data_IF_278104718714
#
_entry.id   IF_278104718714
#
_cell.length_a   1.000
_cell.length_b   1.000
_cell.length_c   1.000
_cell.angle_alpha   90.00
_cell.angle_beta   90.00
_cell.angle_gamma   90.00
#
_symmetry.space_group_name_H-M   'P 1'
#
loop_
_entity.id
_entity.type
_entity.pdbx_description
1 polymer ?
#
# COMPACT_ATOMS: atom_id res chain seq x y z
N UNK A 1 -13.96 10.03 -33.02
CA UNK A 1 -15.19 9.59 -32.05
C UNK A 1 -14.71 10.41 -30.54
N UNK A 2 -15.50 10.63 -29.50
CA UNK A 2 -15.41 10.99 -28.11
C UNK A 2 -15.55 9.64 -27.14
N UNK A 3 -15.23 9.21 -26.09
CA UNK A 3 -15.30 8.30 -25.52
C UNK A 3 -16.65 8.98 -24.57
N UNK A 4 -18.02 8.80 -24.59
CA UNK A 4 -19.06 8.66 -23.34
C UNK A 4 -18.89 8.39 -22.00
N UNK A 5 -17.80 7.53 -21.42
CA UNK A 5 -17.36 7.40 -20.43
C UNK A 5 -16.31 8.29 -19.67
N UNK A 6 -15.20 8.68 -20.39
CA UNK A 6 -14.44 9.70 -19.96
C UNK A 6 -14.18 10.52 -20.56
N UNK A 7 -14.47 10.97 -21.62
CA UNK A 7 -14.18 12.27 -22.65
C UNK A 7 -13.06 12.32 -23.36
N UNK A 8 -12.40 11.27 -23.54
CA UNK A 8 -11.17 11.38 -24.22
C UNK A 8 -11.23 10.37 -25.56
N UNK A 9 -10.59 11.79 -26.75
CA UNK A 9 -10.90 11.18 -28.08
C UNK A 9 -10.42 10.05 -28.40
N UNK A 10 -10.77 9.30 -29.49
CA UNK A 10 -10.84 7.41 -29.90
C UNK A 10 -10.87 8.01 -31.01
N UNK A 11 -9.57 6.99 -31.78
CA UNK A 11 -9.64 7.39 -33.38
C UNK A 11 -11.23 5.76 -33.57
N UNK A 12 -11.72 6.35 -34.65
CA UNK A 12 -12.75 5.72 -35.29
C UNK A 12 -12.45 4.11 -35.60
N UNK A 13 -13.29 3.50 -35.14
CA UNK A 13 -13.40 1.64 -35.56
C UNK A 13 -12.56 1.48 -34.12
N UNK A 14 -12.12 1.86 -33.23
CA UNK A 14 -12.25 0.96 -32.26
C UNK A 14 -12.81 0.58 -30.78
N UNK A 15 -12.67 -0.74 -30.77
CA UNK A 15 -13.59 -1.85 -30.14
C UNK A 15 -13.80 -1.31 -28.59
N UNK A 16 -12.68 -0.64 -27.79
CA UNK A 16 -12.42 -0.34 -26.65
C UNK A 16 -11.44 1.03 -26.31
N UNK A 17 -11.78 1.67 -25.33
CA UNK A 17 -11.12 3.28 -24.90
C UNK A 17 -10.13 2.94 -24.28
N UNK A 18 -8.81 3.58 -24.82
CA UNK A 18 -7.45 3.35 -24.27
C UNK A 18 -7.41 4.04 -23.41
N UNK A 19 -8.47 5.06 -22.85
CA UNK A 19 -8.23 5.99 -21.47
C UNK A 19 -8.93 5.62 -20.55
N UNK A 20 -10.01 4.73 -20.28
CA UNK A 20 -11.36 3.89 -19.16
C UNK A 20 -11.06 2.60 -19.39
N UNK A 21 -10.63 2.11 -20.57
CA UNK A 21 -10.81 0.51 -20.53
C UNK A 21 -12.13 -0.04 -21.26
N UNK A 22 -13.37 0.99 -20.73
CA UNK A 22 -14.33 0.33 -21.50
C UNK A 22 -14.32 0.10 -22.93
N UNK A 23 -15.63 -1.02 -22.84
CA UNK A 23 -15.84 -1.16 -24.23
C UNK A 23 -16.48 -0.31 -25.37
N UNK A 24 -16.48 0.13 -26.46
CA UNK A 24 -17.02 0.90 -27.60
C UNK A 24 -17.59 0.32 -28.54
N UNK A 25 -19.01 -0.62 -27.68
CA UNK A 25 -19.51 -1.02 -28.66
C UNK A 25 -20.06 -0.03 -29.71
N UNK A 26 -19.75 -0.49 -31.04
CA UNK A 26 -21.09 0.37 -32.26
C UNK A 26 -22.17 0.04 -32.28
N UNK A 27 -23.26 0.51 -32.34
CA UNK A 27 -24.54 1.12 -32.78
C UNK A 27 -25.93 0.21 -32.17
N UNK A 28 -26.40 1.16 -31.71
CA UNK A 28 -28.53 0.61 -31.71
C UNK A 28 -28.92 -0.56 -30.78
N UNK A 29 -28.96 -0.24 -29.57
CA UNK A 29 -30.28 -0.74 -29.82
C UNK A 29 -31.61 -0.65 -30.41
N UNK A 30 -32.02 -1.00 -31.41
CA UNK A 30 -32.84 -2.50 -30.66
C UNK A 30 -33.30 -3.57 -31.42
N UNK A 31 -32.90 -4.50 -31.61
CA UNK A 31 -33.45 -6.02 -31.41
C UNK A 31 -33.27 -6.71 -32.51
N UNK A 32 -32.98 -8.36 -32.24
CA UNK A 32 -32.13 -9.45 -32.48
C UNK A 32 -33.12 -9.98 -33.64
N UNK A 33 -32.86 -11.32 -34.43
CA UNK A 33 -31.20 -12.23 -33.82
C UNK A 33 -31.12 -12.47 -35.27
N UNK A 34 -29.49 -13.15 -35.50
CA UNK A 34 -29.39 -14.47 -35.41
C UNK A 34 -27.59 -15.19 -35.60
N UNK A 35 -27.43 -16.07 -35.35
CA UNK A 35 -26.54 -16.78 -35.22
C UNK A 35 -25.60 -16.87 -36.38
N UNK A 36 -23.82 -17.01 -36.14
CA UNK A 36 -23.08 -18.06 -36.44
C UNK A 36 -21.72 -18.14 -35.84
N UNK A 37 -21.13 -18.60 -35.13
CA UNK A 37 -19.60 -18.92 -34.53
C UNK A 37 -18.34 -19.70 -35.60
N UNK A 38 -17.47 -20.15 -35.43
CA UNK A 38 -16.29 -19.49 -35.55
C UNK A 38 -15.37 -20.11 -36.26
N UNK A 39 -14.68 -19.68 -37.24
CA UNK A 39 -13.13 -19.94 -36.24
C UNK A 39 -12.02 -18.88 -37.23
N UNK A 40 -10.67 -19.04 -35.84
CA UNK A 40 -9.19 -19.30 -36.45
C UNK A 40 -8.85 -18.04 -36.03
N UNK A 41 -8.19 -17.42 -34.84
CA UNK A 41 -6.56 -17.01 -34.81
C UNK A 41 -5.30 -18.06 -35.91
N UNK A 42 -4.14 -16.87 -36.63
CA UNK A 42 -3.46 -15.55 -35.65
C UNK A 42 -2.73 -15.18 -37.31
N UNK A 43 -2.46 -14.02 -37.31
CA UNK A 43 -1.39 -13.84 -37.81
C UNK A 43 -1.44 -11.93 -37.78
N UNK A 44 0.22 -11.71 -38.03
CA UNK A 44 1.17 -10.79 -38.44
C UNK A 44 0.08 -9.03 -38.77
N UNK A 45 1.36 -8.35 -37.58
CA UNK A 45 1.22 -6.97 -38.23
C UNK A 45 1.99 -5.95 -39.07
N UNK A 46 1.87 -5.57 -39.88
CA UNK A 46 2.44 -5.16 -40.91
C UNK A 46 3.19 -3.30 -40.70
N UNK A 47 4.30 -3.56 -40.28
CA UNK A 47 5.12 -2.25 -40.59
C UNK A 47 4.62 -1.15 -41.41
N UNK A 48 4.79 -0.04 -41.23
CA UNK A 48 4.68 0.96 -42.04
C UNK A 48 5.53 2.23 -41.41
N UNK A 49 6.93 2.35 -42.39
CA UNK A 49 7.59 3.49 -42.48
C UNK A 49 6.90 4.68 -42.96
N UNK A 50 6.76 6.20 -42.25
CA UNK A 50 6.44 7.06 -43.16
C UNK A 50 7.66 7.82 -43.47
N UNK A 51 7.89 8.19 -44.76
CA UNK A 51 8.92 9.19 -45.62
C UNK A 51 8.17 10.71 -45.75
N UNK A 52 8.93 11.48 -45.35
CA UNK A 52 8.55 12.68 -45.77
C UNK A 52 7.79 14.13 -44.86
N UNK A 53 8.60 15.08 -44.39
CA UNK A 53 7.94 16.26 -43.36
C UNK A 53 7.66 17.28 -44.61
N UNK A 54 6.17 18.25 -43.78
CA UNK A 54 6.02 19.51 -44.14
C UNK A 54 5.72 20.03 -42.93
N UNK A 55 5.71 21.61 -42.88
CA UNK A 55 6.98 22.51 -42.65
C UNK A 55 6.57 22.74 -41.31
N UNK A 56 7.28 23.92 -40.71
CA UNK A 56 6.76 24.70 -39.71
C UNK A 56 6.30 25.83 -39.70
N UNK A 57 5.34 25.58 -38.70
CA UNK A 57 4.08 26.52 -38.40
C UNK A 57 4.10 26.39 -37.01
N UNK A 58 4.78 27.49 -35.86
CA UNK A 58 4.44 27.32 -34.73
C UNK A 58 2.92 27.07 -33.93
N UNK A 59 2.47 26.19 -33.24
CA UNK A 59 1.55 26.18 -32.43
C UNK A 59 2.17 25.05 -31.14
N UNK A 60 2.86 25.20 -30.25
CA UNK A 60 2.71 24.08 -28.64
C UNK A 60 1.47 23.74 -28.44
N UNK A 61 0.75 22.72 -28.30
CA UNK A 61 -0.27 22.24 -27.45
C UNK A 61 0.64 21.53 -26.56
N UNK A 62 0.46 22.05 -24.99
CA UNK A 62 1.50 21.25 -24.08
C UNK A 62 0.81 19.77 -23.84
N UNK A 63 1.26 18.94 -24.36
CA UNK A 63 0.64 17.22 -24.15
C UNK A 63 1.37 16.52 -24.59
N UNK A 64 2.83 16.30 -24.29
CA UNK A 64 3.53 15.61 -24.71
C UNK A 64 3.79 13.71 -24.18
N UNK A 65 3.37 13.17 -25.07
CA UNK A 65 3.29 11.62 -25.19
C UNK A 65 4.46 11.23 -24.83
N UNK A 66 4.93 10.53 -23.53
CA UNK A 66 6.08 9.87 -22.92
C UNK A 66 6.21 8.70 -23.55
N UNK A 67 7.34 9.03 -24.47
CA UNK A 67 8.38 8.11 -24.88
C UNK A 67 8.06 6.41 -24.03
N UNK A 68 8.63 4.71 -24.62
CA UNK A 68 8.38 3.59 -24.05
C UNK A 68 9.50 3.78 -22.73
N UNK A 69 10.14 4.17 -22.89
CA UNK A 69 11.43 3.92 -21.63
C UNK A 69 11.03 5.11 -20.06
N UNK A 70 9.93 5.48 -20.08
CA UNK A 70 9.63 6.10 -18.92
C UNK A 70 8.33 5.62 -18.04
N UNK A 71 8.46 4.16 -17.85
CA UNK A 71 7.22 3.24 -16.56
C UNK A 71 7.57 4.28 -15.19
N UNK A 72 7.78 5.53 -14.71
CA UNK A 72 7.99 5.80 -13.63
C UNK A 72 7.00 7.12 -12.95
N UNK A 73 6.36 7.62 -14.26
CA UNK A 73 5.28 9.11 -13.57
C UNK A 73 4.13 8.82 -13.69
N UNK A 74 3.12 8.35 -13.02
CA UNK A 74 1.76 8.34 -12.58
C UNK A 74 1.38 9.33 -12.39
N UNK A 75 0.70 10.75 -13.37
CA UNK A 75 0.51 12.15 -12.75
C UNK A 75 1.50 12.99 -12.37
N UNK A 76 3.27 12.63 -12.54
CA UNK A 76 4.42 13.74 -12.98
C UNK A 76 4.88 13.34 -11.20
N UNK A 77 4.89 12.63 -10.65
CA UNK A 77 5.43 11.85 -9.51
C UNK A 77 6.07 10.99 -8.92
N UNK A 78 7.21 10.84 -8.77
CA UNK A 78 8.13 9.80 -8.41
C UNK A 78 7.54 8.68 -7.28
N UNK A 79 7.28 7.32 -7.86
CA UNK A 79 6.33 6.56 -6.81
C UNK A 79 7.09 5.63 -6.01
N UNK A 80 8.75 5.94 -6.12
CA UNK A 80 9.86 4.82 -5.63
C UNK A 80 9.23 4.45 -4.10
N UNK A 81 9.24 5.39 -2.86
CA UNK A 81 8.57 5.19 -1.78
C UNK A 81 7.66 4.19 -1.72
N UNK A 82 6.64 5.08 -2.09
CA UNK A 82 5.11 3.91 -2.64
C UNK A 82 5.25 2.71 -2.88
N UNK A 83 5.85 2.39 -3.84
CA UNK A 83 6.48 1.40 -4.38
C UNK A 83 6.68 0.52 -3.22
N UNK A 84 8.22 0.46 -2.77
CA UNK A 84 8.50 0.25 -1.77
C UNK A 84 7.67 -0.26 -0.02
N UNK A 85 6.59 0.63 -0.12
CA UNK A 85 5.55 0.82 1.26
C UNK A 85 5.11 -0.72 0.80
N UNK A 86 3.95 -0.50 -0.17
CA UNK A 86 2.98 -1.68 -0.69
C UNK A 86 3.75 -2.86 -0.87
N UNK A 87 4.98 -2.98 -2.06
CA UNK A 87 5.52 -4.37 -2.18
C UNK A 87 6.43 -5.02 -1.08
N UNK A 88 6.94 -3.92 0.00
CA UNK A 88 7.84 -4.49 1.44
C UNK A 88 7.57 -4.41 2.29
N UNK A 89 7.38 -2.98 2.68
CA UNK A 89 7.51 -2.66 3.92
C UNK A 89 6.03 -3.01 5.01
N UNK A 90 4.86 -2.70 4.24
CA UNK A 90 3.51 -3.19 4.88
C UNK A 90 3.38 -4.79 4.81
N UNK A 91 4.40 -5.51 4.27
CA UNK A 91 4.10 -7.29 4.27
C UNK A 91 5.13 -7.49 5.20
N UNK A 92 6.21 -6.69 5.42
CA UNK A 92 7.22 -7.07 6.11
C UNK A 92 6.36 -6.39 7.49
N UNK A 93 5.82 -5.40 8.04
CA UNK A 93 5.26 -4.98 8.83
C UNK A 93 3.77 -6.49 9.46
N UNK A 94 3.79 -6.58 8.64
CA UNK A 94 2.39 -7.84 8.94
C UNK A 94 2.86 -9.28 9.31
N UNK A 95 4.25 -9.76 8.85
CA UNK A 95 5.45 -10.80 9.21
C UNK A 95 5.78 -10.55 10.60
N UNK A 96 6.41 -9.39 10.76
CA UNK A 96 6.82 -9.38 12.51
C UNK A 96 5.57 -8.65 12.90
N UNK A 97 4.60 -8.40 12.90
CA UNK A 97 3.83 -8.48 14.04
C UNK A 97 2.88 -10.01 14.16
N UNK A 98 3.14 -10.84 13.12
CA UNK A 98 2.31 -11.82 13.23
C UNK A 98 3.17 -12.78 13.68
N UNK A 99 4.79 -12.89 13.87
CA UNK A 99 5.86 -13.33 14.73
C UNK A 99 5.74 -12.88 15.96
N UNK A 100 5.60 -11.65 16.13
CA UNK A 100 5.31 -11.22 17.79
C UNK A 100 4.23 -11.40 18.33
N UNK A 101 3.01 -11.90 17.57
CA UNK A 101 1.71 -11.89 18.32
C UNK A 101 2.13 -13.29 18.75
N UNK A 102 2.63 -14.57 18.28
CA UNK A 102 3.08 -15.85 18.23
C UNK A 102 3.80 -15.93 19.46
N UNK A 103 5.27 -14.85 19.65
CA UNK A 103 6.18 -14.71 20.11
C UNK A 103 5.68 -14.71 21.82
N UNK A 104 4.28 -13.56 21.64
CA UNK A 104 3.57 -13.35 23.03
C UNK A 104 2.78 -14.04 23.50
N UNK A 105 1.92 -14.87 22.60
CA UNK A 105 1.30 -16.15 22.70
C UNK A 105 1.54 -17.28 23.74
N UNK A 106 2.69 -17.46 22.73
CA UNK A 106 3.34 -18.56 22.86
C UNK A 106 4.51 -18.05 24.80
N UNK A 107 5.17 -17.16 24.57
CA UNK A 107 5.96 -17.07 25.54
C UNK A 107 7.03 -17.72 25.30
N UNK A 108 7.54 -17.40 23.89
CA UNK A 108 8.86 -17.90 23.56
C UNK A 108 9.88 -16.59 23.66
N UNK A 109 9.29 -15.19 24.01
CA UNK A 109 9.97 -13.87 24.37
C UNK A 109 11.10 -14.53 25.97
N UNK A 110 10.38 -15.05 26.79
CA UNK A 110 11.04 -15.71 27.47
C UNK A 110 11.92 -16.96 27.74
N UNK A 111 12.04 -17.63 26.47
CA UNK A 111 12.92 -19.12 25.89
C UNK A 111 12.71 -19.78 27.28
N UNK A 112 13.45 -20.85 27.70
CA UNK A 112 12.81 -22.16 28.66
C UNK A 112 12.68 -21.38 29.81
N UNK A 113 12.67 -20.07 30.31
CA UNK A 113 12.41 -19.97 31.76
C UNK A 113 10.81 -19.11 31.44
N UNK A 114 10.09 -19.26 30.45
CA UNK A 114 8.74 -18.59 30.33
C UNK A 114 7.51 -19.40 31.50
N UNK A 115 7.78 -20.30 31.85
CA UNK A 115 7.08 -21.16 33.05
C UNK A 115 7.51 -20.62 34.29
N UNK A 116 8.67 -20.08 34.70
CA UNK A 116 9.35 -19.53 35.69
C UNK A 116 8.84 -18.18 35.28
N UNK A 117 9.37 -17.87 34.61
CA UNK A 117 8.72 -16.14 34.42
C UNK A 117 7.11 -15.71 34.97
N UNK A 118 6.15 -16.46 34.51
CA UNK A 118 4.81 -16.53 34.37
C UNK A 118 4.49 -17.02 35.73
N UNK A 119 5.20 -17.87 36.68
CA UNK A 119 5.33 -18.73 37.75
C UNK A 119 5.09 -17.61 39.19
N UNK A 120 6.40 -16.79 38.64
CA UNK A 120 6.63 -15.69 39.97
C UNK A 120 5.96 -14.00 39.47
N UNK A 121 5.54 -14.00 38.37
CA UNK A 121 5.00 -12.52 37.52
C UNK A 121 4.02 -13.01 36.86
N UNK A 122 2.49 -13.57 37.92
CA UNK A 122 1.50 -14.13 37.31
C UNK A 122 0.45 -13.38 36.46
N UNK A 123 0.52 -12.22 36.50
CA UNK A 123 0.18 -10.86 36.35
C UNK A 123 0.62 -10.60 34.37
N UNK A 124 1.84 -10.98 34.47
CA UNK A 124 2.68 -10.63 33.09
C UNK A 124 2.12 -11.60 31.67
N UNK A 125 1.39 -13.11 32.18
CA UNK A 125 0.67 -13.63 31.65
C UNK A 125 -0.33 -13.24 30.45
N UNK A 126 -0.94 -12.01 31.36
CA UNK A 126 -2.39 -11.78 31.17
C UNK A 126 -1.94 -10.34 29.82
N UNK A 127 -1.18 -9.50 30.51
CA UNK A 127 -0.99 -8.70 29.58
C UNK A 127 0.42 -8.65 28.23
N UNK A 128 0.86 -9.78 28.55
CA UNK A 128 1.62 -10.64 27.11
C UNK A 128 0.52 -11.12 25.72
N UNK A 129 -0.38 -11.77 26.61
CA UNK A 129 -1.50 -12.03 25.59
C UNK A 129 -2.27 -10.86 25.29
N UNK A 130 -2.46 -9.49 25.83
CA UNK A 130 -3.18 -8.86 25.48
C UNK A 130 -2.48 -7.94 24.22
N UNK A 131 -1.29 -8.05 24.45
CA UNK A 131 -0.48 -7.49 23.89
C UNK A 131 -0.42 -8.18 22.59
N UNK A 132 -0.45 -9.48 22.16
CA UNK A 132 0.06 -10.59 21.41
C UNK A 132 -1.35 -10.34 20.64
N UNK A 133 -2.93 -9.94 21.24
CA UNK A 133 -3.92 -9.55 20.22
C UNK A 133 -3.89 -8.29 19.86
N UNK A 134 -2.83 -7.54 20.21
CA UNK A 134 -2.88 -5.94 19.65
C UNK A 134 -2.14 -6.12 18.63
N UNK A 135 -1.24 -6.73 18.58
CA UNK A 135 0.22 -7.37 17.46
C UNK A 135 -0.48 -8.22 16.58
N UNK A 136 -1.37 -9.08 16.81
CA UNK A 136 -2.65 -9.96 15.41
C UNK A 136 -3.28 -8.59 14.93
N UNK A 137 -4.19 -7.96 15.44
CA UNK A 137 -4.80 -6.84 14.91
C UNK A 137 -3.88 -6.07 14.13
N UNK A 138 -2.24 -5.57 14.04
CA UNK A 138 -2.00 -4.87 13.50
C UNK A 138 -1.02 -5.78 11.99
N UNK A 139 -1.06 -6.97 12.39
CA UNK A 139 -1.17 -7.46 11.17
C UNK A 139 -1.87 -7.23 10.09
N UNK A 140 -3.30 -7.60 10.40
CA UNK A 140 -4.54 -7.68 10.10
C UNK A 140 -4.41 -5.98 9.50
N UNK A 141 -4.31 -4.93 10.26
CA UNK A 141 -4.37 -3.42 9.82
C UNK A 141 -3.64 -3.27 8.77
N UNK A 142 -2.67 -3.95 8.87
CA UNK A 142 -1.09 -3.79 8.00
C UNK A 142 -1.68 -3.93 6.57
N UNK A 143 -2.21 -5.05 6.48
CA UNK A 143 -2.92 -6.02 5.04
C UNK A 143 -3.77 -4.99 4.61
N UNK A 144 -4.91 -4.30 5.49
CA UNK A 144 -6.10 -3.75 4.65
C UNK A 144 -5.52 -2.33 4.70
N UNK A 145 -4.16 -1.72 5.22
CA UNK A 145 -3.78 -0.48 4.78
C UNK A 145 -3.28 -0.64 3.22
N UNK A 146 -2.56 -1.36 3.37
CA UNK A 146 -2.21 -2.00 1.64
C UNK A 146 -2.91 -1.98 0.83
N UNK A 147 -4.38 -2.78 0.32
CA UNK A 147 -4.98 -2.68 0.01
C UNK A 147 -6.22 -1.57 -0.04
N UNK A 148 -6.06 -0.83 0.93
CA UNK A 148 -6.53 0.92 0.55
C UNK A 148 -5.86 1.85 0.14
N UNK A 149 -4.10 1.58 -0.25
CA UNK A 149 -3.52 1.61 -0.34
C UNK A 149 -2.85 2.15 -1.94
N UNK A 150 -3.17 0.49 -2.30
CA UNK A 150 -2.85 0.07 -3.86
C UNK A 150 -3.88 0.36 -4.40
N UNK A 151 -5.80 0.67 -3.62
CA UNK A 151 -7.06 0.98 -4.31
C UNK A 151 -6.85 2.83 -4.82
N UNK A 152 -5.69 3.09 -4.56
CA UNK A 152 -5.88 4.57 -4.45
C UNK A 152 -6.91 5.44 -3.49
N UNK A 153 -7.30 4.74 -2.37
CA UNK A 153 -8.32 5.09 -1.59
C UNK A 153 -8.01 6.79 -0.54
N UNK A 154 -8.94 7.43 -0.27
CA UNK A 154 -8.61 8.99 0.27
C UNK A 154 -7.79 8.26 1.50
N UNK A 155 -8.56 7.43 2.28
CA UNK A 155 -8.04 7.13 3.48
C UNK A 155 -6.44 6.55 3.76
N UNK A 156 -6.55 5.56 2.59
CA UNK A 156 -5.13 4.69 2.68
C UNK A 156 -3.77 5.46 3.85
N UNK A 157 -3.38 6.58 3.41
CA UNK A 157 -2.40 7.13 4.24
C UNK A 157 -2.75 7.54 5.09
N UNK A 158 -4.27 7.56 5.86
CA UNK A 158 -4.45 7.97 7.59
C UNK A 158 -4.33 6.28 8.36
N UNK A 159 -4.85 5.28 7.54
CA UNK A 159 -4.44 4.03 7.80
C UNK A 159 -2.96 3.40 7.90
N UNK A 160 -1.75 4.29 6.82
CA UNK A 160 -0.80 3.89 7.40
C UNK A 160 -0.18 4.87 8.49
N UNK A 161 -1.04 5.91 8.36
CA UNK A 161 -0.23 6.93 9.80
C UNK A 161 -0.60 6.56 11.45
N UNK A 162 -1.77 5.96 11.38
CA UNK A 162 -2.75 5.22 12.41
C UNK A 162 -1.72 3.96 12.90
N UNK A 163 -1.13 3.16 11.67
CA UNK A 163 -0.56 1.90 12.15
C UNK A 163 0.58 2.41 12.90
N UNK A 164 1.76 3.46 12.37
CA UNK A 164 2.70 3.91 13.34
C UNK A 164 2.75 4.67 14.79
N UNK A 165 1.59 5.23 14.64
CA UNK A 165 0.72 5.51 16.09
C UNK A 165 0.46 4.39 17.01
N UNK A 166 -0.55 3.71 16.63
CA UNK A 166 -0.57 2.90 17.53
C UNK A 166 0.14 1.86 17.89
N UNK A 167 1.32 1.52 16.85
CA UNK A 167 2.48 0.44 17.38
C UNK A 167 3.18 1.37 18.41
N UNK A 168 3.70 2.28 18.26
CA UNK A 168 4.28 3.21 18.72
C UNK A 168 3.77 3.22 20.56
N UNK A 169 1.89 3.78 20.18
CA UNK A 169 1.36 3.62 21.91
C UNK A 169 1.58 2.05 22.48
N UNK A 170 1.45 1.31 21.54
CA UNK A 170 1.31 -0.04 22.21
C UNK A 170 2.53 -0.14 23.26
N UNK A 171 3.51 0.01 22.27
CA UNK A 171 4.64 -0.42 22.83
C UNK A 171 5.06 0.44 24.36
N UNK A 172 4.84 1.75 24.26
CA UNK A 172 4.82 2.10 25.48
C UNK A 172 4.19 1.37 26.95
N UNK A 173 2.95 1.69 26.29
CA UNK A 173 2.15 0.82 27.06
C UNK A 173 2.71 -0.23 28.05
N UNK A 174 3.04 -1.08 27.03
CA UNK A 174 3.70 -2.58 27.04
C UNK A 174 4.25 -2.79 27.93
N UNK A 175 5.83 -1.46 27.72
CA UNK A 175 6.78 -1.46 28.36
C UNK A 175 6.16 -0.94 29.91
N UNK A 176 5.40 -0.27 30.26
CA UNK A 176 4.84 0.31 31.78
C UNK A 176 4.53 -0.65 32.68
N UNK A 177 3.67 -1.47 32.00
CA UNK A 177 2.49 -2.27 32.46
C UNK A 177 4.12 -3.26 32.91
N UNK A 178 4.81 -3.96 31.99
CA UNK A 178 5.48 -5.12 32.26
C UNK A 178 6.59 -4.48 33.57
N UNK A 179 7.03 -2.75 33.50
CA UNK A 179 7.35 -2.56 34.50
C UNK A 179 7.03 -2.05 35.96
N UNK A 180 5.68 -2.18 35.59
CA UNK A 180 4.77 -1.76 37.16
C UNK A 180 4.88 -3.80 37.64
N UNK A 181 4.61 -4.68 36.73
CA UNK A 181 4.42 -5.93 37.02
C UNK A 181 5.79 -6.20 37.74
N UNK A 182 7.35 -6.45 37.61
CA UNK A 182 8.50 -7.07 37.50
C UNK A 182 8.72 -5.88 38.82
N UNK A 183 8.87 -4.22 39.08
CA UNK A 183 9.40 -3.48 39.93
C UNK A 183 10.37 -3.44 39.75
N UNK A 184 11.34 -3.26 38.90
CA UNK A 184 12.77 -2.34 39.48
C UNK A 184 13.72 -2.59 38.02
N UNK A 185 13.76 -4.09 37.91
CA UNK A 185 14.92 -4.47 36.64
C UNK A 185 14.69 -4.41 35.36
N UNK A 186 13.65 -3.81 34.88
CA UNK A 186 13.18 -4.03 33.21
C UNK A 186 14.16 -2.59 32.71
N UNK A 187 14.06 -1.31 33.10
CA UNK A 187 14.72 -0.31 32.61
C UNK A 187 16.14 -0.37 32.60
N UNK A 188 16.82 -1.29 32.01
CA UNK A 188 17.80 -1.20 31.77
C UNK A 188 18.48 -0.34 30.19
N UNK A 189 19.99 0.11 30.56
CA UNK A 189 20.37 1.15 29.17
C UNK A 189 19.86 0.15 27.70
N UNK A 190 20.22 -0.80 28.03
CA UNK A 190 19.60 -1.71 26.25
C UNK A 190 18.63 -1.64 26.29
N UNK A 191 17.42 -2.21 26.94
CA UNK A 191 15.76 -2.08 26.64
C UNK A 191 15.60 -0.24 26.36
N UNK A 192 15.64 0.37 27.00
CA UNK A 192 15.72 1.94 27.21
C UNK A 192 15.82 2.50 25.85
N UNK A 193 17.50 2.38 25.13
CA UNK A 193 17.68 2.43 24.18
C UNK A 193 17.10 1.62 22.69
N UNK A 194 16.50 0.56 23.08
CA UNK A 194 15.69 -0.32 21.75
C UNK A 194 14.46 0.80 21.97
N UNK A 195 13.49 1.01 22.96
CA UNK A 195 12.47 1.79 22.87
C UNK A 195 12.54 2.88 22.49
N UNK A 196 13.50 3.70 22.87
CA UNK A 196 13.84 5.09 21.97
C UNK A 196 14.41 5.23 20.59
N UNK A 197 15.15 4.05 20.12
CA UNK A 197 15.14 3.78 18.73
C UNK A 197 13.71 3.60 18.20
N UNK A 198 12.80 3.09 18.31
CA UNK A 198 11.70 2.37 18.14
C UNK A 198 10.28 3.45 18.00
N UNK A 199 10.53 4.36 19.00
CA UNK A 199 9.94 5.61 19.11
C UNK A 199 10.58 6.98 18.06
N UNK A 200 11.64 7.00 18.04
CA UNK A 200 12.42 8.50 17.13
C UNK A 200 12.43 7.85 15.99
N UNK A 201 12.04 6.27 15.21
CA UNK A 201 11.65 6.12 13.79
C UNK A 201 10.41 6.36 13.89
N UNK A 202 9.44 5.83 14.31
CA UNK A 202 8.18 5.88 14.35
C UNK A 202 7.75 7.57 14.10
N UNK A 203 8.18 8.25 14.83
CA UNK A 203 8.06 9.13 14.52
C UNK A 203 8.88 10.25 13.22
N UNK A 204 9.43 9.46 13.14
CA UNK A 204 10.23 10.26 11.61
C UNK A 204 9.47 9.67 10.61
N UNK A 205 8.90 8.16 10.48
CA UNK A 205 7.90 7.35 9.64
C UNK A 205 6.94 8.32 9.75
N UNK A 206 6.35 8.78 10.69
CA UNK A 206 4.99 9.46 10.66
C UNK A 206 5.00 10.64 9.70
N UNK A 207 6.19 11.40 10.21
CA UNK A 207 6.55 12.61 9.84
C UNK A 207 6.66 12.72 7.80
N UNK A 208 7.60 11.79 7.60
CA UNK A 208 8.14 11.63 6.68
C UNK A 208 6.47 10.96 5.60
N UNK A 209 6.35 10.29 6.33
CA UNK A 209 4.87 9.42 4.99
C UNK A 209 3.83 10.56 5.34
N UNK A 210 3.18 11.47 6.35
CA UNK A 210 2.82 12.66 6.53
C UNK A 210 3.05 14.23 4.99
N UNK A 211 3.82 14.20 5.25
CA UNK A 211 5.14 14.95 3.87
C UNK A 211 4.60 14.19 2.56
N UNK A 212 5.22 13.05 2.58
CA UNK A 212 4.68 12.36 1.26
C UNK A 212 3.44 12.62 0.49
N UNK A 213 2.50 12.23 1.45
CA UNK A 213 1.06 11.84 0.87
C UNK A 213 0.15 13.05 1.36
N UNK A 214 0.22 13.72 1.40
CA UNK A 214 -0.04 15.19 1.40
C UNK A 214 0.44 16.36 -0.24
N UNK A 215 1.52 15.93 -0.56
CA UNK A 215 2.41 15.94 -1.53
C UNK A 215 1.36 15.37 -3.16
N UNK A 216 1.22 14.28 -2.39
CA UNK A 216 0.24 13.28 -3.70
C UNK A 216 -1.63 13.20 -3.32
N UNK A 217 -1.48 14.22 -2.26
CA UNK A 217 -3.14 13.85 -2.12
C UNK A 217 -4.02 13.72 -3.20
N UNK A 218 -3.62 14.58 -4.66
CA UNK A 218 -4.50 14.11 -5.81
C UNK A 218 -4.77 13.01 -6.50
N UNK A 219 -3.68 11.87 -6.00
CA UNK A 219 -3.72 10.81 -6.75
C UNK A 219 -4.96 9.73 -5.89
N UNK A 220 -5.09 10.30 -4.58
CA UNK A 220 -6.15 9.33 -3.90
C UNK A 220 -7.71 9.73 -3.85
N UNK A 221 -8.65 8.92 -4.78
CA UNK A 221 -10.06 9.52 -4.99
C UNK A 221 -10.84 8.49 -3.91
N UNK A 222 -12.11 8.86 -4.18
CA UNK A 222 -13.44 7.90 -3.10
C UNK A 222 -13.56 7.06 -3.70
#
# INVERSE_FOLDING_TARGET
MFCKYCGRQIADGSLFCPGCGNRLDSAQEQTPPTQQTPPSQPGSYPNYTPTTPPPAGGYRPNGGYQSPNNAANFSGYPMGWYKFLIYFALFASCVLNACSAIGMFSGMIYGDASGLVYAIFGGLRIVDILYGLVMAAMAVLAILTRQKLAQFRKDGPTYLLMLYVINMAASVIYLILVTIIVGDMVLTGEVMGQYLLIIVVSIVMIVVNNIYFKKRASLFVN
#
